data_IF_410038647416
#
_entry.id   IF_410038647416
#
_cell.length_a   1.000
_cell.length_b   1.000
_cell.length_c   1.000
_cell.angle_alpha   90.00
_cell.angle_beta   90.00
_cell.angle_gamma   90.00
#
_symmetry.space_group_name_H-M   'P 1'
#
loop_
_entity.id
_entity.type
_entity.pdbx_description
1 polymer ?
#
# COMPACT_ATOMS: atom_id res chain seq x y z
N UNK A 1 16.01 25.15 25.28
CA UNK A 1 15.38 25.06 24.48
C UNK A 1 16.35 24.77 22.54
N UNK A 2 16.00 23.39 22.25
CA UNK A 2 16.99 23.35 21.21
C UNK A 2 16.42 24.08 19.97
N UNK A 3 17.00 24.17 18.94
CA UNK A 3 16.63 24.62 17.73
C UNK A 3 15.50 24.07 17.14
N UNK A 4 15.83 22.18 17.44
CA UNK A 4 14.83 21.39 16.65
C UNK A 4 13.81 21.13 17.94
N UNK A 5 13.54 21.69 19.06
CA UNK A 5 12.00 21.86 19.42
C UNK A 5 11.70 22.95 19.31
N UNK A 6 12.55 23.74 19.19
CA UNK A 6 11.52 25.37 18.47
C UNK A 6 10.89 24.81 16.69
N UNK A 7 11.59 24.31 16.04
CA UNK A 7 11.09 23.92 15.04
C UNK A 7 9.95 23.15 15.11
N UNK A 8 9.33 21.93 15.73
CA UNK A 8 8.30 21.33 16.22
C UNK A 8 7.68 21.91 16.67
N UNK A 9 7.62 23.23 17.20
CA UNK A 9 6.57 24.17 18.22
C UNK A 9 5.89 24.68 17.40
N UNK A 10 6.82 25.44 16.50
CA UNK A 10 5.92 26.50 15.30
C UNK A 10 5.69 25.56 13.85
N UNK A 11 6.22 24.45 13.89
CA UNK A 11 5.69 23.57 13.13
C UNK A 11 4.28 23.01 13.41
N UNK A 12 3.80 22.46 14.23
CA UNK A 12 2.77 22.39 14.98
C UNK A 12 1.64 23.22 15.41
N UNK A 13 2.60 24.39 15.84
CA UNK A 13 1.33 25.34 15.39
C UNK A 13 1.08 26.35 14.17
N UNK A 14 1.50 25.50 13.37
CA UNK A 14 0.83 25.88 11.67
C UNK A 14 1.67 27.02 11.25
N UNK A 15 2.98 28.19 12.09
CA UNK A 15 3.91 29.11 11.99
C UNK A 15 4.71 28.86 11.16
N UNK A 16 4.59 28.37 9.77
CA UNK A 16 5.15 27.74 8.85
C UNK A 16 6.51 28.84 8.81
N UNK A 17 6.59 30.08 8.22
CA UNK A 17 7.28 30.82 8.31
C UNK A 17 8.30 30.80 9.40
N UNK A 18 7.80 30.45 10.52
CA UNK A 18 9.34 30.03 11.62
C UNK A 18 9.66 29.21 11.96
N UNK A 19 8.89 28.05 11.37
CA UNK A 19 9.22 26.67 11.33
C UNK A 19 10.34 26.48 10.04
N UNK A 20 10.30 27.27 9.27
CA UNK A 20 11.27 27.32 7.53
C UNK A 20 12.31 27.83 8.70
N UNK A 21 12.53 29.34 8.69
CA UNK A 21 13.89 29.68 9.18
C UNK A 21 14.57 28.91 10.32
N UNK A 22 13.76 28.09 11.13
CA UNK A 22 14.10 27.53 12.21
C UNK A 22 15.35 25.74 11.40
N UNK A 23 14.75 25.64 10.09
CA UNK A 23 14.79 24.94 9.47
C UNK A 23 16.06 24.39 8.34
N UNK A 24 16.23 26.11 7.91
CA UNK A 24 17.15 26.19 7.32
C UNK A 24 18.50 26.84 8.17
N UNK A 25 18.69 26.65 9.54
CA UNK A 25 19.86 26.40 10.26
C UNK A 25 20.29 25.45 10.49
N UNK A 26 19.30 24.17 10.31
CA UNK A 26 19.98 22.97 10.76
C UNK A 26 21.47 22.10 10.11
N UNK A 27 22.06 21.41 10.42
CA UNK A 27 23.17 20.61 10.00
C UNK A 27 22.31 19.97 8.40
N UNK A 28 23.32 18.95 7.44
CA UNK A 28 22.52 18.47 7.11
C UNK A 28 21.54 17.06 7.48
N UNK A 29 22.48 16.36 8.46
CA UNK A 29 22.34 15.65 9.30
C UNK A 29 20.75 15.65 9.86
N UNK A 30 20.37 16.71 10.80
CA UNK A 30 19.34 17.24 11.51
C UNK A 30 17.99 17.57 10.39
N UNK A 31 18.45 18.04 9.24
CA UNK A 31 17.52 17.69 7.98
C UNK A 31 17.08 17.04 7.57
N UNK A 32 18.42 15.65 7.14
CA UNK A 32 17.80 14.12 6.83
C UNK A 32 16.95 13.67 7.85
N UNK A 33 17.62 14.08 9.56
CA UNK A 33 16.11 13.39 10.31
C UNK A 33 15.17 13.78 10.77
N UNK A 34 14.87 15.09 10.02
CA UNK A 34 13.39 15.79 10.05
C UNK A 34 12.65 15.32 8.69
N UNK A 35 13.47 14.89 7.83
CA UNK A 35 12.99 14.71 6.69
C UNK A 35 12.46 13.11 6.86
N UNK A 36 13.58 12.43 7.22
CA UNK A 36 13.16 11.20 7.82
C UNK A 36 11.59 10.47 8.49
N UNK A 37 11.60 11.78 9.92
CA UNK A 37 10.37 11.82 10.12
C UNK A 37 8.93 12.49 9.42
N UNK A 38 9.04 13.13 8.26
CA UNK A 38 8.30 13.76 7.68
C UNK A 38 8.33 12.49 6.45
N UNK A 39 8.77 11.59 6.08
CA UNK A 39 8.52 10.71 5.68
C UNK A 39 7.77 9.35 5.81
N UNK A 40 8.05 9.16 7.42
CA UNK A 40 7.65 7.73 8.24
C UNK A 40 5.84 8.60 8.15
N UNK A 41 5.89 10.05 9.29
CA UNK A 41 4.93 10.48 9.50
C UNK A 41 3.79 10.38 7.76
N UNK A 42 4.10 10.54 6.33
CA UNK A 42 3.14 10.46 5.51
C UNK A 42 3.30 9.33 5.09
N UNK A 43 4.19 8.16 5.32
CA UNK A 43 3.74 6.82 4.87
C UNK A 43 3.23 5.95 6.02
N UNK A 44 3.32 6.64 6.96
CA UNK A 44 2.21 5.97 8.12
C UNK A 44 0.94 6.57 8.35
N UNK A 45 0.77 8.20 7.81
CA UNK A 45 -0.92 9.02 8.01
C UNK A 45 -1.49 8.42 7.20
N UNK A 46 -1.71 8.06 5.79
CA UNK A 46 -2.31 7.91 4.93
C UNK A 46 -3.10 6.20 5.01
N UNK A 47 -4.15 6.73 5.38
CA UNK A 47 -5.54 5.76 5.77
C UNK A 47 -5.81 5.50 4.43
N UNK A 48 -6.09 4.42 3.63
CA UNK A 48 -6.79 3.87 2.99
C UNK A 48 -7.83 3.69 2.11
N UNK A 49 -8.32 4.43 1.31
CA UNK A 49 -9.73 4.40 1.53
C UNK A 49 -10.59 3.33 1.10
N UNK A 50 -10.37 1.96 0.70
CA UNK A 50 -10.71 0.74 0.46
C UNK A 50 -9.55 -0.37 0.65
N UNK A 51 -10.15 -1.05 1.20
CA UNK A 51 -9.09 -2.19 1.33
C UNK A 51 -10.04 -3.52 0.93
N UNK A 52 -9.34 -4.01 0.38
CA UNK A 52 -9.51 -5.39 -0.49
C UNK A 52 -8.91 -6.16 -0.12
N UNK A 53 -9.81 -7.97 0.42
CA UNK A 53 -9.16 -8.66 0.77
C UNK A 53 -9.73 -9.99 -0.41
N UNK A 54 -8.64 -10.79 -0.75
CA UNK A 54 -9.19 -11.80 -1.46
C UNK A 54 -8.53 -13.09 -0.89
N UNK A 55 -8.73 -14.37 -0.81
CA UNK A 55 -9.01 -15.40 -0.12
C UNK A 55 -8.96 -16.49 -1.43
N UNK A 56 -7.61 -16.93 -1.71
CA UNK A 56 -7.64 -17.73 -2.51
C UNK A 56 -6.95 -19.31 -1.92
N UNK A 57 -7.08 -20.73 -2.59
CA UNK A 57 -6.43 -21.61 -2.00
C UNK A 57 -6.09 -22.24 -3.63
N UNK A 58 -4.54 -22.56 -3.57
CA UNK A 58 -3.77 -23.24 -4.57
C UNK A 58 -4.38 -24.89 -4.92
N UNK A 59 -4.67 -24.79 -6.03
CA UNK A 59 -4.45 -26.85 -6.51
C UNK A 59 -3.31 -27.11 -6.29
N UNK A 60 -3.43 -28.71 -6.21
CA UNK A 60 -2.58 -29.73 -5.53
C UNK A 60 -1.44 -29.77 -6.83
N UNK A 61 -0.55 -29.43 -5.79
CA UNK A 61 1.13 -29.27 -6.35
C UNK A 61 1.21 -27.67 -6.46
N UNK A 62 0.73 -27.32 -6.61
CA UNK A 62 0.89 -25.66 -7.16
C UNK A 62 1.71 -24.61 -5.87
N UNK A 63 2.50 -23.62 -5.83
CA UNK A 63 3.31 -22.97 -5.02
C UNK A 63 2.60 -21.53 -5.45
N UNK A 64 3.21 -20.79 -3.64
CA UNK A 64 3.01 -19.08 -3.94
C UNK A 64 3.30 -18.53 -5.25
N UNK A 65 4.78 -19.32 -5.69
CA UNK A 65 5.15 -18.51 -6.90
C UNK A 65 4.77 -18.38 -8.02
N UNK A 66 4.02 -19.93 -8.61
CA UNK A 66 3.03 -20.08 -9.41
C UNK A 66 1.49 -18.98 -9.14
N UNK A 67 1.13 -18.76 -8.21
CA UNK A 67 0.26 -18.09 -8.07
C UNK A 67 0.49 -16.69 -8.28
N UNK A 68 2.03 -16.03 -7.75
CA UNK A 68 2.48 -14.70 -7.65
C UNK A 68 2.47 -14.35 -9.01
N UNK A 69 3.43 -15.39 -10.01
CA UNK A 69 3.59 -15.39 -11.61
C UNK A 69 2.01 -15.04 -12.18
N UNK A 70 1.30 -15.99 -11.94
CA UNK A 70 -0.38 -15.77 -12.80
C UNK A 70 -0.86 -14.35 -12.12
N UNK A 71 -0.55 -14.22 -11.10
CA UNK A 71 -1.53 -12.98 -10.91
C UNK A 71 -0.85 -11.32 -11.34
N UNK A 72 -0.02 -11.65 -11.96
CA UNK A 72 0.77 -10.24 -12.98
C UNK A 72 0.10 -10.25 -14.02
N UNK A 73 -0.36 -9.27 -14.37
CA UNK A 73 -0.66 -8.62 -15.92
C UNK A 73 0.47 -8.82 -17.03
N UNK A 74 -0.06 -9.51 -18.24
CA UNK A 74 1.35 -9.30 -19.11
C UNK A 74 2.09 -8.22 -19.13
N UNK A 75 3.65 -8.47 -19.14
CA UNK A 75 4.60 -7.65 -19.01
C UNK A 75 4.36 -6.21 -19.64
N UNK A 76 3.73 -6.37 -20.96
CA UNK A 76 3.70 -5.06 -21.96
C UNK A 76 2.44 -3.89 -21.63
N UNK A 77 1.62 -4.28 -20.61
CA UNK A 77 1.11 -3.56 -20.04
C UNK A 77 1.07 -3.04 -18.38
N UNK A 78 2.36 -3.65 -18.11
CA UNK A 78 3.00 -2.77 -17.10
C UNK A 78 3.82 -2.03 -17.01
N UNK A 79 4.27 -0.95 -15.91
CA UNK A 79 5.31 -0.06 -15.62
C UNK A 79 6.07 -0.49 -14.92
N UNK A 80 7.40 -1.18 -15.01
CA UNK A 80 8.42 -1.70 -13.77
C UNK A 80 8.77 -0.96 -13.07
N UNK A 81 9.19 -0.50 -11.53
CA UNK A 81 9.64 0.08 -11.35
C UNK A 81 10.28 -1.14 -10.32
N UNK A 82 11.47 -0.95 -10.14
CA UNK A 82 12.41 -1.76 -9.13
C UNK A 82 12.81 -1.11 -7.87
N UNK A 83 12.35 -1.66 -6.68
CA UNK A 83 13.14 -0.86 -5.73
C UNK A 83 13.80 -2.13 -4.02
N UNK A 84 15.09 -1.92 -4.50
CA UNK A 84 15.53 -2.54 -3.33
C UNK A 84 15.57 -4.01 -4.69
N UNK A 85 15.55 -5.05 -3.74
CA UNK A 85 14.92 -6.36 -4.65
C UNK A 85 13.85 -7.20 -5.33
N UNK A 86 12.82 -5.62 -5.55
CA UNK A 86 11.18 -5.67 -5.71
C UNK A 86 11.32 -5.35 -7.00
N UNK A 87 10.19 -5.57 -7.74
CA UNK A 87 9.62 -5.25 -8.86
C UNK A 87 8.42 -5.03 -8.89
N UNK A 88 7.96 -3.63 -9.11
CA UNK A 88 6.68 -3.53 -8.94
C UNK A 88 5.67 -3.18 -9.96
N UNK A 89 4.99 -3.51 -10.89
CA UNK A 89 3.92 -3.10 -11.99
C UNK A 89 3.14 -2.17 -11.44
N UNK A 90 3.11 -1.17 -12.05
CA UNK A 90 2.20 -0.29 -11.91
C UNK A 90 1.04 -0.23 -13.25
N UNK A 91 -0.12 -0.87 -12.60
CA UNK A 91 -1.35 -1.22 -13.35
C UNK A 91 -2.77 -0.30 -12.82
N UNK A 92 -2.83 0.26 -11.46
CA UNK A 92 -4.04 0.94 -10.71
C UNK A 92 -4.19 2.29 -11.21
N UNK A 93 -5.02 2.90 -11.40
CA UNK A 93 -5.58 4.23 -11.95
C UNK A 93 -5.24 5.14 -10.33
N UNK A 94 -4.57 4.53 -9.56
CA UNK A 94 -4.66 5.57 -7.73
C UNK A 94 -3.86 4.36 -6.98
N UNK A 95 -2.98 5.51 -6.54
CA UNK A 95 -2.02 4.49 -5.20
C UNK A 95 -2.13 3.21 -4.47
N UNK A 96 -2.00 1.96 -5.05
CA UNK A 96 -2.55 0.76 -4.50
C UNK A 96 -1.16 -0.12 -4.43
N UNK A 97 -1.19 -0.73 -2.98
CA UNK A 97 -0.52 -1.59 -2.07
C UNK A 97 -1.22 -3.01 -1.83
N UNK A 98 -1.04 -3.88 -2.79
CA UNK A 98 -0.69 -5.34 -2.52
C UNK A 98 -0.16 -6.23 -1.93
N UNK A 99 -0.70 -6.92 -0.66
CA UNK A 99 0.65 -7.45 0.46
C UNK A 99 -0.27 -9.04 0.34
N UNK A 100 0.88 -9.92 -0.10
CA UNK A 100 0.28 -11.08 -0.34
C UNK A 100 1.43 -11.94 0.62
N UNK A 101 0.51 -12.74 1.18
CA UNK A 101 0.65 -14.01 1.99
C UNK A 101 0.13 -15.26 2.01
N UNK A 102 1.03 -16.59 2.42
CA UNK A 102 0.09 -17.23 2.49
C UNK A 102 0.05 -17.63 3.98
N UNK A 103 -0.93 -18.97 4.73
CA UNK A 103 -1.36 -18.99 6.08
C UNK A 103 -0.21 -20.09 6.12
N UNK A 104 0.71 -19.94 7.73
CA UNK A 104 1.83 -20.38 8.18
C UNK A 104 1.07 -22.10 8.49
N UNK A 105 -0.35 -21.90 8.89
CA UNK A 105 -0.34 -23.60 9.45
C UNK A 105 -1.02 -24.39 7.83
N UNK A 106 -1.22 -23.49 6.54
CA UNK A 106 -1.58 -24.04 5.13
C UNK A 106 -0.71 -23.66 4.62
N UNK A 107 0.21 -23.95 4.45
CA UNK A 107 0.51 -23.21 2.73
C UNK A 107 -0.17 -22.99 1.41
N UNK A 108 -1.35 -23.96 1.65
CA UNK A 108 -1.96 -23.43 0.06
C UNK A 108 -2.82 -22.55 0.46
N UNK A 109 -3.18 -21.87 1.53
CA UNK A 109 -3.81 -20.90 1.71
C UNK A 109 -2.87 -19.52 1.18
N UNK A 110 -3.81 -18.71 0.47
CA UNK A 110 -3.03 -17.29 -0.12
C UNK A 110 -4.13 -16.29 0.17
N UNK A 111 -3.62 -15.03 1.26
CA UNK A 111 -3.93 -14.11 1.26
C UNK A 111 -3.56 -13.26 0.47
N UNK A 112 -4.02 -12.02 -0.08
CA UNK A 112 -3.52 -10.76 -0.61
C UNK A 112 -5.27 -9.80 -0.26
N UNK A 113 -3.96 -8.92 0.48
CA UNK A 113 -4.64 -7.45 0.84
C UNK A 113 -4.00 -6.48 0.22
N UNK A 114 -5.09 -5.90 -0.54
CA UNK A 114 -5.04 -4.14 -1.29
C UNK A 114 -5.22 -3.41 -0.49
N UNK A 115 -4.78 -2.27 -0.61
CA UNK A 115 -5.06 -0.84 -0.05
C UNK A 115 -5.04 0.10 -0.88
N UNK A 116 -6.16 0.71 -1.23
CA UNK A 116 -6.25 1.74 -2.11
C UNK A 116 -6.29 3.35 -1.58
N UNK A 117 -5.41 3.68 -2.16
CA UNK A 117 -5.39 5.52 -1.33
C UNK A 117 -5.95 6.06 -2.89
N UNK A 118 -7.31 7.06 -2.49
CA UNK A 118 -7.87 7.52 -3.04
C UNK A 118 -7.79 9.33 -2.57
N UNK A 119 -7.13 10.29 -3.24
CA UNK A 119 -7.03 11.46 -2.84
C UNK A 119 -7.64 13.04 -3.74
N UNK A 120 -8.72 12.08 -4.40
CA UNK A 120 -9.71 13.08 -4.85
C UNK A 120 -11.12 12.17 -4.98
N UNK A 121 -11.94 13.19 -5.17
CA UNK A 121 -13.42 12.53 -5.78
C UNK A 121 -13.06 12.07 -7.55
N UNK A 122 -11.98 13.05 -8.20
CA UNK A 122 -11.86 12.34 -9.79
C UNK A 122 -10.88 10.88 -9.46
N UNK A 123 -10.17 10.85 -8.54
CA UNK A 123 -9.49 9.24 -8.83
C UNK A 123 -10.49 8.44 -8.46
N UNK A 124 -11.64 8.70 -7.40
CA UNK A 124 -12.05 7.75 -6.93
C UNK A 124 -13.50 7.20 -7.89
N UNK A 125 -14.14 8.30 -8.91
CA UNK A 125 -14.54 7.90 -9.83
C UNK A 125 -13.63 6.87 -11.17
N UNK A 126 -12.50 7.29 -11.33
CA UNK A 126 -11.65 6.52 -12.33
C UNK A 126 -11.45 5.25 -11.49
N UNK A 127 -11.32 4.93 -10.43
CA UNK A 127 -11.46 3.70 -9.35
C UNK A 127 -12.78 3.20 -10.16
N UNK A 128 -13.52 3.81 -9.33
CA UNK A 128 -15.45 2.69 -9.74
C UNK A 128 -15.44 2.53 -11.02
N UNK A 129 -14.98 3.60 -11.86
CA UNK A 129 -14.96 2.89 -13.81
C UNK A 129 -14.17 1.81 -13.80
N UNK A 130 -13.13 1.85 -13.40
CA UNK A 130 -12.08 0.54 -14.13
C UNK A 130 -12.54 -0.66 -13.10
N UNK A 131 -13.61 -0.64 -12.04
CA UNK A 131 -14.01 -1.57 -11.17
C UNK A 131 -15.43 -1.95 -11.82
N UNK A 132 -15.76 -1.42 -12.68
CA UNK A 132 -17.01 -1.71 -13.83
C UNK A 132 -16.69 -2.08 -15.10
N UNK A 133 -15.44 -1.45 -15.80
CA UNK A 133 -15.10 -2.33 -16.94
C UNK A 133 -14.56 -3.70 -16.24
N UNK A 134 -13.97 -3.80 -15.57
CA UNK A 134 -12.73 -4.96 -15.33
C UNK A 134 -13.32 -6.50 -15.50
N UNK A 135 -14.70 -6.78 -15.52
CA UNK A 135 -15.13 -7.94 -16.11
C UNK A 135 -14.91 -8.22 -18.13
N UNK A 136 -14.98 -6.73 -18.48
CA UNK A 136 -15.17 -6.26 -19.81
C UNK A 136 -13.55 -6.17 -20.43
N UNK A 137 -12.88 -6.15 -19.76
CA UNK A 137 -11.42 -5.97 -19.99
C UNK A 137 -10.22 -7.57 -20.13
N UNK A 138 -10.58 -8.13 -21.66
CA UNK A 138 -9.82 -8.90 -21.85
C UNK A 138 -8.28 -9.55 -21.34
N UNK A 139 -8.04 -8.33 -20.89
CA UNK A 139 -6.28 -8.56 -19.97
C UNK A 139 -6.86 -9.26 -18.43
N UNK A 140 -7.65 -8.24 -17.83
CA UNK A 140 -7.99 -8.64 -17.07
C UNK A 140 -8.80 -10.38 -16.72
N UNK A 141 -9.86 -10.16 -17.54
CA UNK A 141 -10.05 -11.66 -17.82
C UNK A 141 -9.30 -12.70 -18.12
N UNK A 142 -7.97 -12.60 -18.66
CA UNK A 142 -7.14 -13.38 -19.01
C UNK A 142 -6.49 -13.63 -17.86
N UNK A 143 -5.89 -12.78 -17.25
CA UNK A 143 -4.87 -12.43 -15.55
C UNK A 143 -6.12 -13.49 -15.39
N UNK A 144 -7.19 -13.53 -14.48
CA UNK A 144 -8.49 -14.28 -13.89
C UNK A 144 -8.44 -15.66 -14.28
N UNK A 145 -8.49 -16.34 -15.52
CA UNK A 145 -8.49 -17.38 -16.13
C UNK A 145 -7.14 -17.84 -15.48
N UNK A 146 -5.66 -17.29 -15.76
CA UNK A 146 -4.31 -17.80 -15.31
C UNK A 146 -4.23 -18.14 -14.00
N UNK A 147 -4.50 -17.20 -12.94
CA UNK A 147 -4.46 -17.54 -11.42
C UNK A 147 -6.07 -18.98 -11.06
N UNK A 148 -6.79 -18.92 -11.80
CA UNK A 148 -7.90 -20.13 -12.13
C UNK A 148 -7.05 -20.94 -12.20
N UNK A 149 -6.29 -21.34 -12.83
CA UNK A 149 -5.01 -22.76 -13.35
C UNK A 149 -4.42 -23.39 -12.34
N UNK A 150 -4.21 -21.97 -11.04
CA UNK A 150 -3.31 -22.45 -10.01
C UNK A 150 -3.75 -22.04 -8.84
N UNK A 151 -4.94 -21.46 -8.39
CA UNK A 151 -5.87 -21.70 -7.11
C UNK A 151 -6.95 -21.03 -7.51
N UNK A 152 -8.31 -21.68 -6.76
CA UNK A 152 -9.61 -21.48 -6.61
C UNK A 152 -9.65 -20.63 -5.79
N UNK A 153 -11.11 -19.57 -6.87
CA UNK A 153 -11.09 -18.30 -5.52
C UNK A 153 -12.03 -19.06 -4.73
N UNK A 154 -11.52 -18.57 -2.88
CA UNK A 154 -12.73 -19.03 -1.95
C UNK A 154 -13.67 -17.87 -1.48
N UNK A 155 -12.57 -16.24 -1.65
CA UNK A 155 -13.92 -14.95 -1.45
C UNK A 155 -12.80 -13.84 -1.79
N UNK A 156 -13.50 -12.61 -2.19
CA UNK A 156 -13.03 -11.84 -2.66
C UNK A 156 -13.96 -10.63 -2.34
N UNK A 157 -13.50 -9.59 -1.53
CA UNK A 157 -14.06 -8.86 -0.72
C UNK A 157 -13.00 -7.17 -0.53
N UNK A 158 -14.43 -6.17 -0.75
CA UNK A 158 -13.95 -4.95 -0.49
C UNK A 158 -14.29 -3.99 0.58
N UNK A 159 -13.54 -3.21 1.48
CA UNK A 159 -14.31 -2.71 2.71
C UNK A 159 -13.68 -1.97 2.68
N UNK A 160 -14.72 -0.80 2.90
CA UNK A 160 -14.46 1.30 3.71
C UNK A 160 -13.11 1.27 4.96
N UNK A 161 -12.09 1.45 5.14
CA UNK A 161 -11.57 1.80 6.06
C UNK A 161 -12.48 2.74 7.17
N UNK A 162 -12.91 2.01 8.52
CA UNK A 162 -13.65 3.27 9.27
C UNK A 162 -12.79 3.38 10.60
N UNK A 163 -11.58 2.77 10.93
CA UNK A 163 -11.06 3.52 11.69
C UNK A 163 -9.64 3.01 11.58
N UNK A 164 -8.44 3.09 12.42
CA UNK A 164 -6.74 2.61 12.14
C UNK A 164 -7.02 2.13 13.71
N UNK A 165 -6.60 1.28 14.67
CA UNK A 165 -6.00 1.08 16.03
C UNK A 165 -4.84 0.74 15.92
N UNK A 166 -3.89 1.18 16.93
CA UNK A 166 -2.70 1.30 17.03
C UNK A 166 -1.63 2.31 16.22
N UNK A 167 -0.90 2.60 16.36
CA UNK A 167 -0.02 3.89 15.60
C UNK A 167 1.17 2.82 15.07
N UNK A 168 1.25 1.83 15.43
CA UNK A 168 2.25 0.67 14.68
C UNK A 168 3.71 1.08 15.95
N UNK A 169 3.31 1.66 16.69
CA UNK A 169 4.58 1.75 18.28
C UNK A 169 4.18 0.69 19.03
N UNK A 170 5.44 0.27 19.53
CA UNK A 170 4.86 -1.00 20.66
C UNK A 170 4.37 -0.18 21.88
N UNK A 171 3.46 -0.51 22.37
CA UNK A 171 2.91 -0.30 23.88
C UNK A 171 4.15 -0.23 25.02
N UNK A 172 4.79 0.63 25.38
CA UNK A 172 5.53 0.64 26.71
C UNK A 172 5.10 0.73 27.55
N UNK A 173 4.33 -0.93 28.26
CA UNK A 173 3.96 -1.22 29.42
C UNK A 173 4.11 -0.02 30.99
N UNK A 174 3.70 0.71 31.29
CA UNK A 174 4.81 1.47 32.57
C UNK A 174 3.52 0.86 33.57
N UNK A 175 4.86 0.08 33.96
CA UNK A 175 4.36 -0.39 35.45
C UNK A 175 4.17 0.46 36.38
#
# INVERSE_FOLDING_TARGET
MSAQQKFWEYFSAQQFEEAINCFQTFSVEDKSAIFSKFFQKTAFSRNPMIISILYRELHDGKTFDDFHQAWFPPKEYCHPIEKGAEVFQQVFPAPTRVYNAINMENPNEVLSVGFTWIDSDEQGQKMMAYAKVGDKDDLNNKRHDNIDKVARKISSKLYELKTSDNLGIPFIVVK
#
